data_IF_146062271410
#
_entry.id   IF_146062271410
#
_cell.length_a   1.000
_cell.length_b   1.000
_cell.length_c   1.000
_cell.angle_alpha   90.00
_cell.angle_beta   90.00
_cell.angle_gamma   90.00
#
_symmetry.space_group_name_H-M   'P 1'
#
loop_
_entity.id
_entity.type
_entity.pdbx_description
1 polymer ?
#
# COMPACT_ATOMS: atom_id res chain seq x y z
N UNK A 1 -1.60 32.26 7.41
CA UNK A 1 -2.16 30.80 7.36
C UNK A 1 -2.52 30.02 5.85
N UNK A 2 -0.92 28.78 5.32
CA UNK A 2 -1.64 28.24 4.15
C UNK A 2 -2.82 27.53 4.18
N UNK A 3 -3.89 27.50 3.10
CA UNK A 3 -4.84 26.00 3.68
C UNK A 3 -4.24 25.23 3.13
N UNK A 4 -4.08 24.19 4.27
CA UNK A 4 -3.32 22.70 3.49
C UNK A 4 -4.58 21.97 3.72
N UNK A 5 -4.70 21.46 2.07
CA UNK A 5 -5.78 20.58 2.13
C UNK A 5 -4.87 18.95 2.31
N UNK A 6 -5.17 18.36 3.31
CA UNK A 6 -5.30 17.19 3.62
C UNK A 6 -5.29 16.18 2.70
N UNK A 7 -4.68 14.89 1.88
CA UNK A 7 -5.04 14.36 1.82
C UNK A 7 -5.85 13.41 1.99
N UNK A 8 -7.27 13.17 1.20
CA UNK A 8 -7.91 12.46 1.63
C UNK A 8 -7.90 10.93 0.96
N UNK A 9 -8.40 10.22 1.87
CA UNK A 9 -8.07 8.54 1.18
C UNK A 9 -9.70 8.33 0.59
N UNK A 10 -10.21 7.85 -0.67
CA UNK A 10 -11.41 7.10 -1.50
C UNK A 10 -10.66 5.69 -1.64
N UNK A 11 -11.10 4.60 -0.96
CA UNK A 11 -11.42 3.31 -1.30
C UNK A 11 -11.87 3.26 -1.79
N UNK A 12 -12.51 2.40 -3.42
CA UNK A 12 -13.00 1.86 -4.01
C UNK A 12 -12.30 0.83 -4.37
N UNK A 13 -13.08 -0.24 -4.88
CA UNK A 13 -13.27 -1.65 -4.71
C UNK A 13 -14.64 -2.57 -5.60
N UNK A 14 -14.14 -2.82 -6.26
CA UNK A 14 -15.67 -3.64 -7.18
C UNK A 14 -15.79 -4.98 -6.39
N UNK A 15 -15.03 -5.46 -5.79
CA UNK A 15 -15.28 -7.33 -5.49
C UNK A 15 -13.90 -7.32 -4.05
N UNK A 16 -15.30 -8.50 -3.22
CA UNK A 16 -13.76 -8.85 -2.14
C UNK A 16 -12.56 -9.29 -2.20
N UNK A 17 -12.58 -9.63 -3.29
CA UNK A 17 -10.90 -10.23 -2.89
C UNK A 17 -9.97 -9.07 -3.25
N UNK A 18 -10.68 -8.71 -4.69
CA UNK A 18 -9.90 -7.68 -4.49
C UNK A 18 -9.68 -6.39 -3.30
N UNK A 19 -10.78 -6.10 -2.38
CA UNK A 19 -10.84 -5.54 -1.04
C UNK A 19 -9.78 -6.02 0.19
N UNK A 20 -9.82 -7.78 0.00
CA UNK A 20 -8.85 -8.60 0.83
C UNK A 20 -7.74 -8.44 0.63
N UNK A 21 -7.19 -8.10 -1.16
CA UNK A 21 -5.63 -8.17 -1.23
C UNK A 21 -5.17 -6.82 -1.33
N UNK A 22 -6.27 -5.80 -1.33
CA UNK A 22 -5.84 -4.28 -0.15
C UNK A 22 -5.26 -4.22 0.74
N UNK A 23 -5.97 -4.74 1.72
CA UNK A 23 -6.18 -4.70 3.19
C UNK A 23 -4.37 -5.67 3.28
N UNK A 24 -4.11 -6.74 2.92
CA UNK A 24 -2.61 -7.54 3.00
C UNK A 24 -1.69 -6.47 2.27
N UNK A 25 -1.99 -5.92 0.77
CA UNK A 25 -0.87 -5.12 0.66
C UNK A 25 -0.96 -4.07 1.43
N UNK A 26 -1.54 -3.44 1.87
CA UNK A 26 -1.14 -1.88 3.41
C UNK A 26 -1.16 -3.03 4.40
N UNK A 27 -0.95 -3.56 4.72
CA UNK A 27 -0.26 -4.75 6.00
C UNK A 27 1.45 -4.90 5.68
N UNK A 28 1.51 -5.24 4.43
CA UNK A 28 2.80 -5.12 3.61
C UNK A 28 3.43 -3.98 4.08
N UNK A 29 3.06 -3.19 3.15
CA UNK A 29 3.11 -1.66 3.08
C UNK A 29 3.88 -1.01 3.98
N UNK A 30 2.95 -0.78 5.46
CA UNK A 30 3.08 -0.57 6.52
C UNK A 30 4.44 -1.04 7.07
N UNK A 31 4.99 -2.37 7.36
CA UNK A 31 6.05 -3.07 7.44
C UNK A 31 7.18 -2.49 6.59
N UNK A 32 6.96 -2.35 5.21
CA UNK A 32 7.90 -1.53 4.91
C UNK A 32 8.44 -0.77 5.28
N UNK A 33 7.47 0.11 5.26
CA UNK A 33 7.71 1.89 5.89
C UNK A 33 8.11 2.00 7.03
N UNK A 34 8.23 1.09 7.54
CA UNK A 34 8.50 0.68 9.67
C UNK A 34 9.77 0.21 9.70
N UNK A 35 10.39 -0.69 8.53
CA UNK A 35 11.63 -1.28 8.26
C UNK A 35 12.59 0.02 7.53
N UNK A 36 11.80 0.82 6.47
CA UNK A 36 13.19 1.29 5.65
C UNK A 36 13.23 2.75 6.84
N UNK A 37 12.37 3.00 7.74
CA UNK A 37 12.85 4.37 8.30
C UNK A 37 13.73 4.14 9.75
N UNK A 38 13.62 2.20 9.91
CA UNK A 38 14.63 1.98 11.11
C UNK A 38 16.13 1.91 10.97
N UNK A 39 15.53 1.09 8.96
CA UNK A 39 17.54 1.30 8.57
C UNK A 39 17.68 2.28 7.57
N UNK A 40 17.44 3.30 6.81
CA UNK A 40 17.77 4.31 6.08
C UNK A 40 18.12 5.59 6.64
N UNK A 41 17.13 5.64 7.54
CA UNK A 41 17.17 7.45 8.54
C UNK A 41 17.27 8.37 7.30
N UNK A 42 17.84 9.18 7.13
CA UNK A 42 17.15 10.56 5.99
C UNK A 42 17.25 9.83 4.73
N UNK A 43 17.87 9.03 4.31
CA UNK A 43 17.45 8.82 3.13
C UNK A 43 16.28 8.07 2.72
N UNK A 44 15.66 7.44 3.52
CA UNK A 44 13.63 6.52 3.90
C UNK A 44 13.08 8.30 3.36
N UNK A 45 12.97 9.24 3.86
CA UNK A 45 12.43 10.32 3.72
C UNK A 45 12.54 11.13 1.96
N UNK A 46 13.98 11.13 1.26
CA UNK A 46 14.07 11.30 -0.04
C UNK A 46 13.55 10.36 -0.85
N UNK A 47 13.45 8.98 -0.29
CA UNK A 47 12.76 7.74 -0.89
C UNK A 47 11.63 8.34 -0.91
N UNK A 48 10.53 8.51 0.11
CA UNK A 48 9.06 8.59 0.33
C UNK A 48 9.02 9.89 -0.97
N UNK A 49 9.74 11.16 -1.41
CA UNK A 49 9.72 11.86 -2.29
C UNK A 49 9.44 11.54 -3.71
N UNK A 50 10.33 10.25 -3.73
CA UNK A 50 10.77 9.66 -5.34
C UNK A 50 9.62 9.00 -5.63
N UNK A 51 8.23 9.80 -6.66
CA UNK A 51 7.00 8.80 -7.10
C UNK A 51 7.78 7.78 -7.50
N UNK A 52 8.71 7.65 -8.54
CA UNK A 52 8.97 6.35 -9.24
C UNK A 52 9.84 4.93 -8.79
N UNK A 53 10.95 5.51 -7.82
CA UNK A 53 10.87 4.57 -6.67
C UNK A 53 9.54 4.02 -6.03
N UNK A 54 9.26 5.04 -5.11
CA UNK A 54 7.46 4.44 -4.53
C UNK A 54 6.80 3.98 -5.95
N UNK A 55 6.72 4.08 -6.37
CA UNK A 55 5.91 2.93 -7.82
C UNK A 55 6.40 1.55 -7.71
N UNK A 56 7.81 1.40 -8.14
CA UNK A 56 8.68 0.43 -7.68
C UNK A 56 8.27 -0.70 -6.74
N UNK A 57 8.65 0.60 -5.79
CA UNK A 57 8.12 -0.29 -4.12
C UNK A 57 6.61 -0.92 -4.24
N UNK A 58 5.41 -0.55 -4.34
CA UNK A 58 3.93 -0.67 -4.46
C UNK A 58 3.63 -1.80 -5.63
N UNK A 59 4.54 -1.77 -7.13
CA UNK A 59 4.62 -2.72 -7.33
C UNK A 59 5.09 -4.09 -7.29
N UNK A 60 6.33 -4.06 -6.29
CA UNK A 60 6.92 -5.33 -5.32
C UNK A 60 6.30 -5.64 -4.51
N UNK A 61 5.52 -4.77 -3.46
CA UNK A 61 4.23 -5.46 -2.48
C UNK A 61 2.91 -6.12 -3.48
N UNK A 62 2.73 -5.56 -4.26
CA UNK A 62 1.75 -6.46 -4.92
C UNK A 62 2.10 -7.75 -5.73
N UNK A 63 3.09 -7.79 -6.54
CA UNK A 63 3.87 -9.07 -6.43
C UNK A 63 3.92 -10.02 -5.88
N UNK A 64 4.75 -9.39 -4.44
CA UNK A 64 4.87 -10.47 -3.26
C UNK A 64 3.47 -10.80 -2.52
N UNK A 65 2.83 -10.17 -2.47
CA UNK A 65 1.30 -10.62 -1.97
C UNK A 65 0.75 -11.42 -2.74
N UNK A 66 0.98 -11.58 -4.00
CA UNK A 66 0.01 -12.67 -4.82
C UNK A 66 0.60 -13.96 -4.34
N UNK A 67 2.04 -14.74 -3.81
CA UNK A 67 2.32 -15.71 -3.46
C UNK A 67 1.90 -16.32 -2.32
N UNK A 68 1.32 -15.45 -1.35
CA UNK A 68 1.00 -15.85 -0.34
C UNK A 68 -0.61 -15.46 0.08
N UNK A 69 -1.16 -15.31 -1.00
CA UNK A 69 -2.47 -14.29 -0.65
C UNK A 69 -3.40 -15.71 -0.55
N UNK A 70 -3.36 -16.80 -1.05
CA UNK A 70 -4.43 -17.95 -0.23
C UNK A 70 -4.29 -18.40 1.20
N UNK A 71 -2.40 -17.90 1.73
CA UNK A 71 -2.62 -18.55 2.89
C UNK A 71 -3.06 -17.29 4.02
N UNK A 72 -3.02 -15.49 3.59
CA UNK A 72 -3.52 -14.75 4.08
C UNK A 72 -5.47 -14.92 3.78
N UNK A 73 -5.95 -15.26 2.88
CA UNK A 73 -7.38 -15.65 2.60
C UNK A 73 -7.46 -17.00 4.06
N UNK A 74 -6.83 -18.09 3.87
CA UNK A 74 -6.94 -18.73 4.95
C UNK A 74 -7.08 -18.51 6.72
N UNK A 75 -6.17 -17.81 6.61
CA UNK A 75 -5.81 -17.29 8.27
C UNK A 75 -6.51 -16.77 8.24
N UNK A 76 -7.21 -15.73 7.42
CA UNK A 76 -8.45 -14.79 7.86
C UNK A 76 -9.84 -15.20 7.48
N UNK A 77 -10.24 -16.20 7.23
CA UNK A 77 -11.59 -16.93 6.92
C UNK A 77 -12.15 -16.30 5.67
N UNK A 78 -11.37 -15.44 5.04
CA UNK A 78 -12.15 -15.12 3.83
C UNK A 78 -12.27 -16.04 2.96
N UNK A 79 -13.55 -15.43 2.07
CA UNK A 79 -13.86 -16.20 1.06
C UNK A 79 -12.90 -15.57 -0.48
N UNK A 80 -12.34 -15.91 -1.48
CA UNK A 80 -11.73 -15.13 -2.36
C UNK A 80 -10.89 -16.13 -3.17
N UNK A 81 -10.12 -15.56 -4.32
CA UNK A 81 -9.34 -16.03 -4.58
C UNK A 81 -8.16 -14.93 -5.74
N UNK A 82 -6.92 -15.28 -5.69
CA UNK A 82 -6.36 -14.29 -6.85
C UNK A 82 -6.90 -14.49 -7.77
N UNK A 83 -7.24 -14.89 -8.73
CA UNK A 83 -7.83 -15.11 -10.11
C UNK A 83 -9.27 -13.79 -10.09
N UNK A 84 -9.50 -13.69 -9.36
CA UNK A 84 -10.94 -12.30 -8.72
C UNK A 84 -10.23 -10.96 -8.82
N UNK A 85 -8.82 -10.96 -8.48
CA UNK A 85 -8.36 -9.93 -7.72
C UNK A 85 -8.15 -8.94 -9.05
N UNK A 86 -8.39 -7.38 -8.61
CA UNK A 86 -8.44 -6.52 -9.95
C UNK A 86 -6.75 -5.50 -9.67
N UNK A 87 -5.90 -5.58 -10.26
CA UNK A 87 -4.39 -5.75 -9.45
C UNK A 87 -4.66 -3.78 -10.14
N UNK A 88 -5.38 -3.64 -10.74
CA UNK A 88 -5.38 -2.05 -11.20
C UNK A 88 -5.77 -1.26 -10.08
N UNK A 89 -7.09 -1.94 -9.76
CA UNK A 89 -7.79 -0.86 -8.56
C UNK A 89 -7.01 -1.08 -7.39
N UNK A 90 -6.20 -2.70 -6.69
CA UNK A 90 -5.25 -2.44 -5.85
C UNK A 90 -3.86 -1.39 -5.95
N UNK A 91 -3.62 -1.31 -7.23
CA UNK A 91 -2.32 -0.24 -6.95
C UNK A 91 -2.76 1.46 -7.25
N UNK A 92 -4.30 1.45 -7.51
CA UNK A 92 -5.25 2.37 -7.51
C UNK A 92 -4.73 3.08 -5.74
N UNK A 93 -5.71 2.21 -5.29
CA UNK A 93 -5.50 2.07 -3.59
C UNK A 93 -4.25 2.74 -2.76
N UNK A 94 -3.67 1.45 -3.36
CA UNK A 94 -2.15 1.59 -2.82
C UNK A 94 -1.43 2.94 -2.55
N UNK A 95 -1.38 3.63 -3.83
CA UNK A 95 -1.23 5.02 -4.49
C UNK A 95 -1.79 6.28 -3.66
N UNK A 96 -3.17 6.17 -3.17
CA UNK A 96 -3.55 6.96 -2.47
C UNK A 96 -3.38 6.74 -0.72
N UNK A 97 -3.18 5.22 -0.35
CA UNK A 97 -2.27 5.04 0.58
C UNK A 97 -1.05 5.91 1.05
N UNK A 98 -0.24 5.56 -0.11
CA UNK A 98 1.08 6.27 0.01
C UNK A 98 0.97 7.68 0.04
N UNK A 99 0.26 8.22 -0.93
CA UNK A 99 0.28 9.31 -0.62
C UNK A 99 -0.73 10.22 0.60
N UNK A 100 -1.34 9.14 1.37
CA UNK A 100 -1.45 9.52 2.32
C UNK A 100 -0.45 9.42 3.77
N UNK A 101 0.30 8.68 3.47
CA UNK A 101 1.14 8.35 4.76
C UNK A 101 2.28 8.69 4.43
N UNK A 102 2.89 9.16 3.48
CA UNK A 102 4.32 10.33 2.92
C UNK A 102 3.89 10.96 3.28
N UNK A 103 2.36 11.40 3.42
CA UNK A 103 2.40 13.37 3.86
C UNK A 103 2.24 13.29 5.07
N UNK A 104 1.87 12.14 5.88
CA UNK A 104 2.05 12.17 7.32
C UNK A 104 3.19 12.18 8.00
N UNK A 105 3.78 11.01 7.11
CA UNK A 105 5.77 10.68 7.58
C UNK A 105 6.66 12.18 7.43
N UNK A 106 6.17 13.10 6.23
CA UNK A 106 7.18 14.11 5.67
C UNK A 106 6.96 15.34 6.52
N UNK A 107 5.44 15.40 6.81
CA UNK A 107 4.88 16.84 8.27
C UNK A 107 5.13 16.94 9.50
N UNK A 108 5.16 15.18 10.05
CA UNK A 108 5.29 14.88 11.17
C UNK A 108 6.66 15.26 12.28
#
# INVERSE_FOLDING_TARGET
MKNITLPTMKINVSNDATKFFILKSAEDYDAYLQRMQEYMGERFYRNLEDNEYMEDVLKSIIENGKKDFSEFLKKHKYKGSLKNVYFDEVLVNLRQINNVMSYHILNN
#
